data_IF_656635585440
#
_entry.id   IF_656635585440
#
_cell.length_a   1.000
_cell.length_b   1.000
_cell.length_c   1.000
_cell.angle_alpha   90.00
_cell.angle_beta   90.00
_cell.angle_gamma   90.00
#
_symmetry.space_group_name_H-M   'P 1'
#
loop_
_entity.id
_entity.type
_entity.pdbx_description
1 polymer ?
#
# COMPACT_ATOMS: atom_id res chain seq x y z
N UNK A 1 -2.54 5.92 19.36
CA UNK A 1 -0.89 6.15 18.36
C UNK A 1 -1.55 7.13 17.46
N UNK A 2 -0.74 7.85 17.20
CA UNK A 2 -0.51 9.16 16.28
C UNK A 2 -0.73 8.38 14.53
N UNK A 3 -1.15 9.39 13.74
CA UNK A 3 -1.52 8.44 12.45
C UNK A 3 -0.78 10.10 11.45
N UNK A 4 0.05 9.90 11.04
CA UNK A 4 0.92 11.21 10.46
C UNK A 4 -0.23 11.59 8.96
N UNK A 5 -0.10 10.84 8.29
CA UNK A 5 -1.03 10.97 7.19
C UNK A 5 -2.60 12.13 7.55
N UNK A 6 -3.08 11.82 8.72
CA UNK A 6 -4.30 11.81 9.10
C UNK A 6 -3.83 13.67 9.43
N UNK A 7 -2.71 14.03 10.32
CA UNK A 7 -2.33 15.10 10.73
C UNK A 7 -2.84 16.04 9.54
N UNK A 8 -1.69 15.94 8.57
CA UNK A 8 -1.81 16.46 7.30
C UNK A 8 -2.86 16.70 6.87
N UNK A 9 -3.82 16.00 6.54
CA UNK A 9 -5.61 16.06 6.82
C UNK A 9 -6.14 17.10 8.09
N UNK A 10 -5.76 16.75 8.81
CA UNK A 10 -6.50 17.84 9.85
C UNK A 10 -6.09 18.84 9.87
N UNK A 11 -4.74 19.78 9.13
CA UNK A 11 -3.86 20.92 9.21
C UNK A 11 -5.02 21.39 7.57
N UNK A 12 -5.28 20.51 6.51
CA UNK A 12 -5.84 21.50 5.72
C UNK A 12 -7.34 21.60 5.89
N UNK A 13 -8.36 20.82 6.90
CA UNK A 13 -9.80 20.41 7.18
C UNK A 13 -9.80 22.35 8.08
N UNK A 14 -8.43 22.34 8.86
CA UNK A 14 -8.48 23.14 9.29
C UNK A 14 -8.29 24.58 9.11
N UNK A 15 -7.06 24.86 8.28
CA UNK A 15 -6.84 25.76 7.02
C UNK A 15 -8.20 26.63 6.40
N UNK A 16 -9.20 25.54 6.10
CA UNK A 16 -10.35 25.73 5.13
C UNK A 16 -11.53 26.45 5.82
N UNK A 17 -11.88 25.47 7.34
CA UNK A 17 -12.82 25.81 8.30
C UNK A 17 -12.44 26.60 9.36
N UNK A 18 -11.37 26.87 9.95
CA UNK A 18 -11.00 27.78 10.70
C UNK A 18 -10.77 29.70 10.74
N UNK A 19 -11.88 30.08 10.90
CA UNK A 19 -11.46 31.77 10.88
C UNK A 19 -10.45 32.31 11.70
N UNK A 20 -9.49 32.90 10.51
CA UNK A 20 -8.50 32.96 10.86
C UNK A 20 -8.00 34.97 10.93
N UNK A 21 -8.06 35.54 11.71
CA UNK A 21 -7.74 36.56 12.13
C UNK A 21 -6.27 37.60 11.16
N UNK A 22 -6.31 38.26 10.69
CA UNK A 22 -5.13 38.29 9.76
C UNK A 22 -3.98 39.26 10.94
N UNK A 23 -2.36 37.94 11.47
CA UNK A 23 -1.37 38.66 11.51
C UNK A 23 -1.16 40.01 10.66
N UNK A 24 -0.53 41.33 11.31
CA UNK A 24 0.37 42.26 10.49
C UNK A 24 1.46 41.66 9.87
N UNK A 25 1.63 41.96 8.78
CA UNK A 25 2.12 41.44 7.80
C UNK A 25 2.87 40.02 7.41
N UNK A 26 1.68 39.02 7.55
CA UNK A 26 1.70 37.78 7.32
C UNK A 26 0.18 37.13 6.43
N UNK A 27 0.52 36.54 5.74
CA UNK A 27 -0.51 35.42 4.81
C UNK A 27 -1.22 35.10 6.23
N UNK A 28 -2.37 34.52 5.88
CA UNK A 28 -3.34 33.97 6.53
C UNK A 28 -3.03 32.47 5.74
N UNK A 29 -3.44 31.65 6.68
CA UNK A 29 -3.23 29.89 6.03
C UNK A 29 -3.91 29.54 5.08
N UNK A 30 -5.13 29.94 4.82
CA UNK A 30 -6.35 29.65 3.90
C UNK A 30 -5.48 30.76 2.51
N UNK A 31 -4.78 31.94 2.14
CA UNK A 31 -4.23 32.34 1.37
C UNK A 31 -2.81 31.64 0.86
N UNK A 32 -2.52 31.11 1.85
CA UNK A 32 -0.93 30.47 1.46
C UNK A 32 -1.57 28.98 1.08
N UNK A 33 -2.60 28.13 1.48
CA UNK A 33 -3.26 27.31 0.61
C UNK A 33 -3.47 27.41 -0.68
N UNK A 34 -4.08 28.96 -0.96
CA UNK A 34 -4.38 28.56 -2.58
C UNK A 34 -3.21 29.38 -3.28
N UNK A 35 -2.53 30.16 -2.87
CA UNK A 35 -1.00 30.01 -3.38
C UNK A 35 -0.21 28.89 -3.74
N UNK A 36 0.16 28.09 -2.76
CA UNK A 36 1.25 27.12 -2.96
C UNK A 36 -0.55 26.13 -4.10
N UNK A 37 -1.80 26.03 -3.74
CA UNK A 37 -2.46 25.17 -4.89
C UNK A 37 -2.26 25.65 -6.05
N UNK A 38 -2.12 27.12 -6.23
CA UNK A 38 -2.48 27.39 -7.95
C UNK A 38 -1.02 27.63 -8.38
N UNK A 39 -0.17 27.92 -7.58
CA UNK A 39 0.93 27.39 -7.99
C UNK A 39 1.83 25.98 -8.57
N UNK A 40 1.39 25.13 -7.43
CA UNK A 40 1.23 24.18 -7.70
C UNK A 40 0.85 23.27 -9.23
N UNK A 41 -0.20 23.47 -9.28
CA UNK A 41 -1.11 23.55 -10.23
C UNK A 41 -0.67 24.29 -11.67
N UNK A 42 -0.54 25.20 -11.85
CA UNK A 42 0.08 25.96 -12.79
C UNK A 42 1.93 25.01 -13.36
N UNK A 43 2.81 24.98 -12.03
CA UNK A 43 3.85 24.07 -12.11
C UNK A 43 3.39 22.98 -12.70
N UNK A 44 2.75 21.75 -12.51
CA UNK A 44 2.82 20.44 -13.03
C UNK A 44 2.46 20.33 -14.54
N UNK A 45 1.92 21.80 -15.34
CA UNK A 45 1.86 22.04 -16.85
C UNK A 45 3.14 21.58 -17.40
N UNK A 46 4.33 22.23 -16.33
CA UNK A 46 5.26 22.60 -17.13
C UNK A 46 6.32 21.19 -17.39
N UNK A 47 6.46 20.23 -16.18
CA UNK A 47 6.71 18.76 -16.32
C UNK A 47 6.12 17.55 -16.80
N UNK A 48 4.73 18.07 -17.14
CA UNK A 48 3.96 16.67 -17.97
C UNK A 48 3.44 17.37 -19.20
N UNK A 49 3.92 18.54 -19.76
CA UNK A 49 3.33 18.44 -21.52
C UNK A 49 4.09 19.66 -21.81
N UNK A 50 5.05 20.67 -21.18
CA UNK A 50 6.29 21.69 -21.96
C UNK A 50 7.30 20.67 -21.61
N UNK A 51 7.61 20.87 -20.82
CA UNK A 51 9.28 19.55 -20.59
C UNK A 51 9.08 18.62 -19.74
N UNK A 52 8.68 17.32 -20.52
CA UNK A 52 8.88 15.91 -19.52
C UNK A 52 10.51 16.11 -19.25
N UNK A 53 11.21 15.97 -20.03
CA UNK A 53 12.68 15.41 -19.84
C UNK A 53 12.89 16.56 -18.38
N UNK A 54 12.48 17.29 -17.57
CA UNK A 54 12.48 17.66 -16.47
C UNK A 54 12.37 16.62 -15.03
N UNK A 55 11.94 15.82 -15.14
CA UNK A 55 11.22 14.59 -14.68
C UNK A 55 12.58 13.53 -14.12
N UNK A 56 13.39 13.84 -15.09
CA UNK A 56 14.62 12.65 -15.02
C UNK A 56 15.63 13.11 -15.76
N UNK A 57 16.35 14.48 -15.33
CA UNK A 57 17.82 14.87 -15.48
C UNK A 57 18.77 14.16 -15.27
N UNK A 58 19.16 13.19 -16.05
CA UNK A 58 20.06 12.39 -15.71
C UNK A 58 21.47 12.88 -16.01
N UNK A 59 22.73 13.62 -15.36
CA UNK A 59 23.98 14.32 -15.51
C UNK A 59 24.31 13.10 -15.89
N UNK A 60 24.70 12.23 -15.22
CA UNK A 60 26.17 11.12 -15.70
C UNK A 60 25.39 10.70 -17.24
N UNK A 61 24.14 10.25 -17.25
CA UNK A 61 24.20 9.98 -19.11
C UNK A 61 24.43 11.09 -19.96
N UNK A 62 24.07 12.42 -19.65
CA UNK A 62 25.05 13.63 -20.25
C UNK A 62 26.27 13.75 -20.61
N UNK A 63 27.19 13.26 -19.37
CA UNK A 63 28.86 13.13 -19.53
C UNK A 63 29.28 12.18 -20.23
N UNK A 64 28.45 11.24 -20.44
CA UNK A 64 28.68 9.41 -20.64
C UNK A 64 27.86 9.01 -21.60
N UNK A 65 27.63 9.77 -22.94
CA UNK A 65 26.58 9.28 -23.73
C UNK A 65 26.40 7.71 -24.48
N UNK A 66 27.91 7.77 -24.92
CA UNK A 66 28.31 6.38 -25.42
C UNK A 66 28.54 4.72 -25.27
N UNK A 67 28.83 5.45 -23.33
CA UNK A 67 28.51 4.23 -22.32
C UNK A 67 27.37 3.69 -22.21
N UNK A 68 27.02 2.16 -22.45
CA UNK A 68 26.32 1.75 -22.08
C UNK A 68 26.01 1.30 -20.33
N UNK A 69 27.57 1.07 -19.78
CA UNK A 69 27.48 1.54 -18.37
C UNK A 69 26.97 2.29 -17.59
N UNK A 70 27.37 3.64 -18.22
CA UNK A 70 27.16 4.93 -17.38
C UNK A 70 25.72 5.48 -18.16
N UNK A 71 25.21 4.71 -18.74
CA UNK A 71 23.29 4.57 -18.94
C UNK A 71 22.63 3.88 -17.92
N UNK A 72 23.41 2.87 -17.38
CA UNK A 72 22.71 1.86 -16.46
C UNK A 72 22.73 2.51 -15.56
N UNK A 73 23.84 3.14 -14.75
CA UNK A 73 24.40 3.85 -13.65
C UNK A 73 23.26 4.89 -13.64
N UNK A 74 23.47 5.37 -14.58
CA UNK A 74 22.97 7.26 -14.31
C UNK A 74 21.80 7.29 -14.80
N UNK A 75 20.43 6.43 -15.28
CA UNK A 75 19.37 7.14 -15.99
C UNK A 75 18.40 7.01 -14.85
N UNK A 76 17.99 7.50 -14.74
CA UNK A 76 16.70 7.98 -13.33
C UNK A 76 15.52 7.07 -13.75
N UNK A 77 14.93 6.87 -15.33
CA UNK A 77 14.11 6.09 -15.47
C UNK A 77 14.08 4.44 -16.28
N UNK A 78 15.48 4.31 -16.43
CA UNK A 78 15.74 2.63 -16.85
C UNK A 78 17.47 2.07 -16.33
N UNK A 79 17.75 2.91 -15.18
CA UNK A 79 18.98 2.71 -14.41
C UNK A 79 18.67 3.29 -13.09
N UNK A 80 19.97 2.91 -12.60
CA UNK A 80 19.97 3.18 -10.90
C UNK A 80 19.46 4.55 -10.54
N UNK A 81 19.68 5.64 -11.39
CA UNK A 81 19.34 6.66 -11.54
C UNK A 81 20.63 7.67 -10.52
N UNK A 82 21.71 6.98 -10.67
CA UNK A 82 23.10 7.88 -9.87
C UNK A 82 23.06 8.98 -10.21
N UNK A 83 23.21 10.21 -9.86
CA UNK A 83 22.98 11.73 -10.55
C UNK A 83 22.02 12.06 -11.20
N UNK A 84 21.23 11.32 -10.60
CA UNK A 84 19.67 11.86 -11.64
C UNK A 84 18.67 12.41 -10.51
N UNK A 85 18.66 13.58 -11.34
CA UNK A 85 17.32 14.55 -10.60
C UNK A 85 16.17 15.03 -11.23
N UNK A 86 15.12 14.69 -10.21
CA UNK A 86 14.09 15.66 -10.82
C UNK A 86 12.99 16.35 -10.19
N UNK A 87 12.87 17.32 -11.08
CA UNK A 87 12.24 19.19 -10.32
C UNK A 87 10.95 18.70 -9.92
N UNK A 88 10.02 17.57 -10.25
CA UNK A 88 9.00 17.53 -10.57
C UNK A 88 8.20 16.78 -8.91
N UNK A 89 7.68 17.20 -8.27
CA UNK A 89 7.20 16.85 -7.70
C UNK A 89 6.48 15.31 -7.15
N UNK A 90 5.78 14.94 -8.54
CA UNK A 90 4.92 13.56 -8.88
C UNK A 90 6.09 12.90 -8.85
N UNK A 91 7.06 12.75 -9.72
CA UNK A 91 8.02 11.99 -9.46
C UNK A 91 8.94 11.26 -8.26
N UNK A 92 9.08 12.88 -7.26
CA UNK A 92 9.97 12.98 -6.37
C UNK A 92 8.97 12.32 -4.97
N UNK A 93 8.08 12.11 -5.06
CA UNK A 93 6.93 11.62 -4.35
C UNK A 93 6.56 10.09 -4.61
N UNK A 94 6.59 9.96 -6.14
CA UNK A 94 6.51 8.19 -6.22
C UNK A 94 6.90 7.31 -5.53
N UNK A 95 7.48 7.25 -4.79
CA UNK A 95 8.00 5.91 -4.53
C UNK A 95 7.46 5.98 -2.61
N UNK A 96 7.86 6.75 -2.28
CA UNK A 96 7.00 6.85 -0.96
C UNK A 96 5.79 7.90 -0.49
N UNK A 97 4.86 8.24 -1.44
CA UNK A 97 3.48 9.02 -1.35
C UNK A 97 4.01 10.57 -0.97
N UNK A 98 3.51 10.82 -0.39
CA UNK A 98 3.74 12.15 0.73
C UNK A 98 5.19 11.88 1.70
N UNK A 99 6.21 12.48 0.77
CA UNK A 99 7.41 12.01 2.14
C UNK A 99 7.40 13.23 3.45
N UNK A 100 6.30 14.33 3.15
CA UNK A 100 6.10 15.29 4.08
C UNK A 100 5.42 14.95 5.47
N UNK A 101 4.55 13.66 5.16
CA UNK A 101 3.74 13.00 6.32
C UNK A 101 4.34 12.08 6.72
N UNK A 102 5.61 11.41 6.14
CA UNK A 102 6.16 10.34 6.80
C UNK A 102 7.30 10.76 7.62
N UNK A 103 7.34 10.26 9.11
CA UNK A 103 8.09 10.58 10.06
C UNK A 103 9.69 10.82 9.71
N UNK A 104 10.94 11.52 9.95
CA UNK A 104 12.08 11.91 9.33
C UNK A 104 13.26 10.45 9.60
N UNK A 105 12.65 9.77 11.01
CA UNK A 105 13.45 8.12 11.05
C UNK A 105 13.22 7.52 10.39
N UNK A 106 11.60 6.90 9.20
CA UNK A 106 11.19 6.29 8.77
C UNK A 106 12.21 6.39 7.35
N UNK A 107 12.06 7.20 6.99
CA UNK A 107 12.58 8.08 5.68
C UNK A 107 14.01 8.01 6.10
N UNK A 108 14.69 8.12 6.75
CA UNK A 108 16.41 7.89 6.90
C UNK A 108 16.21 6.17 6.79
N UNK A 109 15.90 5.41 7.43
CA UNK A 109 15.88 4.31 7.73
C UNK A 109 15.55 3.53 6.23
N UNK A 110 14.74 3.71 5.51
CA UNK A 110 14.09 3.84 3.82
C UNK A 110 15.48 3.93 2.93
N UNK A 111 15.82 4.91 3.17
CA UNK A 111 16.89 5.37 2.51
C UNK A 111 18.03 4.69 2.53
N UNK A 112 18.78 4.33 3.61
CA UNK A 112 19.39 2.98 4.40
C UNK A 112 19.18 1.87 3.26
N UNK A 113 17.93 1.22 3.57
CA UNK A 113 17.33 0.02 2.88
C UNK A 113 17.65 0.35 1.12
N UNK A 114 17.17 1.36 1.07
CA UNK A 114 17.58 1.60 -0.83
C UNK A 114 18.58 1.70 -1.31
N UNK A 115 19.30 2.07 -0.33
CA UNK A 115 21.25 2.64 -0.63
C UNK A 115 21.77 1.09 -0.70
N UNK A 116 21.12 0.37 0.25
CA UNK A 116 21.35 -1.59 0.39
C UNK A 116 21.39 -2.23 -0.71
N UNK A 117 20.37 -1.99 -1.21
CA UNK A 117 19.67 -2.84 -1.98
C UNK A 117 19.88 -2.36 -3.37
N UNK A 118 19.59 -1.33 -3.87
CA UNK A 118 19.57 -0.75 -4.95
C UNK A 118 21.11 -0.57 -5.74
N UNK A 119 21.98 0.48 -4.40
CA UNK A 119 23.17 0.46 -5.17
C UNK A 119 24.51 -0.66 -4.15
N UNK A 120 24.28 -1.41 -3.81
CA UNK A 120 25.05 -2.59 -3.15
C UNK A 120 24.56 -4.39 -3.69
N UNK A 121 23.68 -4.38 -3.51
CA UNK A 121 23.05 -5.91 -3.55
C UNK A 121 22.82 -6.28 -4.95
N UNK A 122 21.69 -4.89 -5.87
CA UNK A 122 21.29 -5.21 -7.31
C UNK A 122 22.75 -5.10 -8.29
N UNK A 123 23.84 -4.27 -7.97
CA UNK A 123 24.97 -4.28 -8.39
C UNK A 123 25.45 -5.92 -8.44
N UNK A 124 25.77 -6.22 -7.08
CA UNK A 124 26.21 -7.25 -7.04
C UNK A 124 26.23 -8.36 -7.85
N UNK A 125 24.49 -8.45 -8.05
CA UNK A 125 23.77 -9.33 -8.37
C UNK A 125 24.23 -9.68 -10.12
N UNK A 126 23.78 -8.32 -10.49
CA UNK A 126 24.06 -7.96 -12.05
C UNK A 126 25.18 -8.14 -12.46
N UNK A 127 26.17 -7.77 -11.90
CA UNK A 127 27.66 -7.65 -12.59
C UNK A 127 28.27 -9.26 -12.10
N UNK A 128 28.13 -9.80 -11.24
CA UNK A 128 28.78 -11.39 -10.79
C UNK A 128 27.30 -12.29 -11.94
N UNK A 129 26.70 -11.55 -12.68
CA UNK A 129 25.49 -12.54 -13.16
C UNK A 129 24.85 -13.78 -12.56
N UNK A 130 24.68 -13.55 -11.39
CA UNK A 130 23.48 -14.18 -10.42
C UNK A 130 22.45 -14.58 -11.24
N UNK A 131 21.78 -15.27 -11.77
CA UNK A 131 20.57 -15.69 -12.28
C UNK A 131 20.55 -15.54 -13.37
N UNK A 132 21.60 -15.03 -14.24
CA UNK A 132 21.85 -15.00 -15.75
C UNK A 132 21.50 -13.89 -16.10
N UNK A 133 21.08 -12.78 -14.68
CA UNK A 133 21.18 -11.97 -14.66
C UNK A 133 21.27 -10.57 -15.95
N UNK A 134 22.11 -10.69 -16.50
CA UNK A 134 22.97 -9.53 -17.88
C UNK A 134 22.05 -9.92 -19.02
N UNK A 135 20.91 -10.98 -19.04
CA UNK A 135 20.06 -11.75 -20.03
C UNK A 135 18.91 -10.51 -20.24
N UNK A 136 18.71 -9.96 -19.09
CA UNK A 136 17.61 -8.91 -18.81
C UNK A 136 17.90 -7.33 -18.70
N UNK A 137 17.06 -6.61 -18.59
CA UNK A 137 17.54 -5.07 -18.09
C UNK A 137 17.19 -5.16 -16.78
N UNK A 138 18.44 -4.32 -16.31
CA UNK A 138 18.68 -4.08 -14.82
C UNK A 138 17.47 -3.85 -13.98
N UNK A 139 16.47 -3.17 -14.41
CA UNK A 139 15.34 -2.21 -13.77
C UNK A 139 14.00 -2.88 -14.91
N UNK A 140 13.45 -3.78 -15.00
CA UNK A 140 12.11 -4.10 -15.62
C UNK A 140 10.95 -4.67 -14.67
N UNK A 141 9.79 -4.02 -14.72
CA UNK A 141 8.42 -4.87 -14.26
C UNK A 141 8.05 -5.85 -15.18
N UNK A 142 8.59 -6.18 -16.50
CA UNK A 142 8.23 -7.39 -17.41
C UNK A 142 9.09 -8.54 -16.97
N UNK A 143 8.31 -9.67 -17.65
CA UNK A 143 8.70 -10.79 -17.80
C UNK A 143 9.04 -11.26 -19.01
N UNK A 144 10.20 -12.07 -19.02
CA UNK A 144 11.01 -12.81 -20.13
C UNK A 144 11.26 -14.65 -19.86
N UNK A 145 11.28 -14.82 -21.16
CA UNK A 145 11.70 -16.13 -21.41
C UNK A 145 13.02 -16.23 -21.16
N UNK A 146 13.30 -17.78 -21.66
CA UNK A 146 14.41 -18.04 -21.28
C UNK A 146 15.74 -17.15 -22.09
N UNK A 147 15.65 -16.73 -23.47
CA UNK A 147 16.32 -15.96 -24.60
C UNK A 147 16.09 -14.34 -24.35
N UNK A 148 15.37 -13.88 -23.41
CA UNK A 148 15.69 -12.85 -22.69
C UNK A 148 14.61 -11.48 -23.26
N UNK A 149 13.81 -12.39 -24.16
CA UNK A 149 12.15 -11.50 -25.05
C UNK A 149 11.06 -11.70 -23.84
N UNK A 150 9.69 -10.72 -24.33
CA UNK A 150 9.11 -10.36 -23.72
C UNK A 150 7.95 -12.09 -23.47
N UNK A 151 7.75 -12.18 -22.58
CA UNK A 151 7.28 -13.92 -22.63
C UNK A 151 5.76 -13.47 -23.07
N UNK A 152 5.54 -14.54 -23.73
CA UNK A 152 4.25 -14.80 -24.11
C UNK A 152 3.27 -15.89 -23.56
N UNK A 153 2.22 -15.27 -22.97
CA UNK A 153 1.21 -15.16 -22.08
C UNK A 153 0.33 -15.92 -23.05
N UNK A 154 -0.13 -15.69 -24.08
CA UNK A 154 -1.42 -16.60 -25.04
C UNK A 154 -0.46 -18.33 -25.46
N UNK A 155 0.90 -18.56 -24.70
CA UNK A 155 1.15 -19.97 -25.17
C UNK A 155 1.34 -20.51 -23.96
N UNK A 156 0.85 -20.46 -22.85
CA UNK A 156 0.97 -20.82 -21.34
C UNK A 156 -0.63 -20.41 -20.78
N UNK A 157 -1.70 -20.08 -21.73
CA UNK A 157 -2.71 -20.01 -20.98
C UNK A 157 -3.95 -20.03 -21.79
N UNK A 158 -4.90 -21.01 -21.59
CA UNK A 158 -6.12 -21.43 -22.48
C UNK A 158 -7.30 -19.99 -22.55
N UNK A 159 -6.97 -19.81 -23.91
CA UNK A 159 -8.33 -18.37 -23.99
C UNK A 159 -9.76 -18.97 -23.32
N UNK A 160 -10.05 -19.85 -24.03
CA UNK A 160 -11.30 -19.86 -23.02
C UNK A 160 -11.74 -20.47 -21.79
N UNK A 161 -10.79 -20.72 -21.26
CA UNK A 161 -11.15 -21.40 -19.72
C UNK A 161 -10.29 -20.15 -18.95
N UNK A 162 -9.29 -19.66 -19.22
CA UNK A 162 -8.45 -19.44 -18.06
C UNK A 162 -7.26 -19.67 -17.27
N UNK A 163 -6.89 -21.35 -18.11
CA UNK A 163 -6.39 -22.17 -16.81
C UNK A 163 -5.05 -22.66 -17.73
N UNK A 164 -4.31 -22.58 -16.65
CA UNK A 164 -2.91 -22.76 -17.16
C UNK A 164 -2.40 -24.06 -17.73
N UNK A 165 -1.90 -23.55 -18.60
CA UNK A 165 -1.56 -24.31 -19.86
C UNK A 165 -0.55 -25.40 -19.78
N UNK A 166 0.13 -26.33 -18.44
CA UNK A 166 1.49 -26.87 -18.22
C UNK A 166 2.37 -27.64 -19.24
N UNK A 167 1.62 -27.97 -20.55
CA UNK A 167 2.06 -28.66 -21.34
C UNK A 167 2.93 -27.54 -22.55
N UNK A 168 1.75 -26.61 -22.79
CA UNK A 168 2.52 -25.19 -23.24
C UNK A 168 3.86 -23.93 -22.78
N UNK A 169 3.64 -24.90 -21.24
CA UNK A 169 4.64 -23.98 -20.75
C UNK A 169 5.55 -24.67 -20.51
N UNK A 170 5.93 -26.16 -20.48
CA UNK A 170 6.97 -26.95 -20.69
C UNK A 170 7.73 -26.94 -22.21
N UNK A 171 6.96 -26.94 -23.16
CA UNK A 171 7.33 -26.77 -24.61
C UNK A 171 8.08 -25.27 -24.78
N UNK A 172 7.66 -24.04 -24.10
CA UNK A 172 7.78 -22.66 -24.45
C UNK A 172 8.65 -22.53 -23.89
N UNK A 173 9.09 -22.07 -22.26
CA UNK A 173 9.97 -21.44 -21.93
C UNK A 173 9.34 -21.25 -20.34
N UNK A 174 10.61 -21.79 -19.35
CA UNK A 174 10.68 -20.99 -17.85
C UNK A 174 10.46 -19.24 -17.99
N UNK A 175 9.51 -18.92 -16.91
CA UNK A 175 9.39 -17.51 -16.37
C UNK A 175 10.66 -17.05 -16.10
N UNK A 176 11.59 -15.89 -16.25
CA UNK A 176 12.15 -15.13 -15.93
C UNK A 176 11.94 -13.85 -15.71
N UNK A 177 12.60 -13.52 -14.41
CA UNK A 177 12.56 -11.82 -13.92
C UNK A 177 13.65 -11.12 -14.14
N UNK A 178 13.50 -10.07 -14.34
CA UNK A 178 14.81 -9.34 -14.27
C UNK A 178 15.17 -9.26 -12.87
N UNK A 179 17.02 -8.73 -12.40
CA UNK A 179 17.70 -9.01 -10.98
C UNK A 179 16.98 -8.13 -9.87
N UNK A 180 16.15 -6.96 -10.60
CA UNK A 180 15.88 -5.88 -9.39
C UNK A 180 14.37 -6.38 -9.31
N UNK A 181 13.45 -7.03 -10.14
CA UNK A 181 12.37 -7.28 -9.63
C UNK A 181 12.16 -8.96 -8.79
N UNK A 182 13.60 -9.73 -8.66
CA UNK A 182 13.86 -10.89 -8.02
C UNK A 182 13.94 -9.94 -6.73
N UNK A 183 14.61 -9.70 -6.37
CA UNK A 183 15.07 -8.68 -5.44
C UNK A 183 13.99 -7.72 -4.28
N UNK A 184 13.00 -7.18 -5.28
CA UNK A 184 11.79 -6.92 -4.67
C UNK A 184 11.14 -7.82 -3.95
N UNK A 185 10.83 -8.72 -4.93
CA UNK A 185 10.04 -9.95 -4.34
C UNK A 185 10.36 -10.41 -3.21
N UNK A 186 11.38 -11.29 -2.74
CA UNK A 186 12.76 -11.64 -1.77
C UNK A 186 12.22 -10.78 -0.65
N UNK A 187 13.01 -8.98 -0.82
CA UNK A 187 12.41 -8.27 0.06
C UNK A 187 11.24 -7.89 0.42
N UNK A 188 9.97 -8.35 -0.11
CA UNK A 188 8.86 -8.12 -0.47
C UNK A 188 8.33 -9.40 1.04
N UNK A 189 8.99 -10.24 0.61
CA UNK A 189 8.55 -11.44 2.05
C UNK A 189 9.52 -11.06 3.17
N UNK A 190 10.48 -10.65 3.25
CA UNK A 190 11.20 -9.65 4.12
C UNK A 190 10.63 -9.08 5.13
N UNK A 191 10.13 -8.31 4.73
CA UNK A 191 9.24 -6.49 4.83
C UNK A 191 8.31 -7.57 5.83
N UNK A 192 7.27 -8.08 5.23
CA UNK A 192 6.25 -8.98 6.55
C UNK A 192 6.61 -9.73 7.53
N UNK A 193 7.27 -10.28 7.26
CA UNK A 193 8.62 -11.16 8.49
C UNK A 193 8.99 -10.06 9.33
N UNK A 194 9.73 -8.84 9.12
CA UNK A 194 10.40 -7.84 9.29
C UNK A 194 9.14 -7.15 10.25
N UNK A 195 8.07 -6.79 9.53
CA UNK A 195 6.52 -6.14 10.23
C UNK A 195 6.00 -7.32 11.18
N UNK A 196 5.77 -8.19 11.43
CA UNK A 196 5.45 -9.24 12.50
C UNK A 196 6.35 -9.01 13.62
N UNK A 197 8.06 -9.16 12.83
CA UNK A 197 8.68 -9.55 14.11
C UNK A 197 9.27 -8.26 15.09
N UNK A 198 9.18 -6.93 14.43
CA UNK A 198 9.26 -5.55 14.78
C UNK A 198 7.99 -5.51 15.77
N UNK A 199 6.50 -5.89 15.57
CA UNK A 199 5.37 -5.64 16.35
C UNK A 199 5.59 -6.90 17.90
N UNK A 200 5.99 -7.79 17.98
CA UNK A 200 6.15 -9.04 18.61
C UNK A 200 7.07 -7.99 19.67
N UNK A 201 8.24 -7.66 19.10
CA UNK A 201 9.93 -7.81 19.78
C UNK A 201 9.23 -6.13 20.44
N UNK A 202 9.13 -5.52 19.81
CA UNK A 202 8.98 -3.84 20.11
C UNK A 202 7.95 -2.68 20.78
N UNK A 203 6.71 -4.37 20.55
CA UNK A 203 4.84 -3.65 20.80
C UNK A 203 4.38 -4.85 21.84
N UNK A 204 5.35 -5.88 21.90
CA UNK A 204 5.23 -7.09 23.07
C UNK A 204 4.03 -7.52 23.10
N UNK A 205 3.53 -8.72 22.60
CA UNK A 205 2.50 -9.30 23.36
C UNK A 205 1.52 -9.17 24.50
N UNK A 206 2.63 -8.89 26.04
CA UNK A 206 2.56 -7.88 26.91
C UNK A 206 1.77 -6.59 26.46
N UNK A 207 2.87 -5.87 25.93
CA UNK A 207 2.16 -4.55 25.78
C UNK A 207 1.08 -4.21 24.88
N UNK A 208 0.97 -5.17 24.19
CA UNK A 208 -0.27 -5.02 23.34
C UNK A 208 -1.64 -5.72 23.91
N UNK A 209 -1.24 -6.84 24.89
CA UNK A 209 -2.56 -7.43 25.86
C UNK A 209 -2.54 -6.43 26.94
N UNK A 210 -2.19 -5.57 27.18
CA UNK A 210 -1.83 -4.85 28.56
C UNK A 210 -2.86 -3.46 27.99
N UNK A 211 -2.75 -3.04 26.81
CA UNK A 211 -3.49 -1.98 26.32
C UNK A 211 -4.22 -2.46 25.59
N UNK A 212 -4.84 -3.79 25.30
CA UNK A 212 -5.51 -4.44 25.09
C UNK A 212 -6.84 -4.44 26.22
N UNK A 213 -5.95 -4.74 27.13
CA UNK A 213 -6.94 -5.16 28.63
C UNK A 213 -7.29 -4.03 28.90
N UNK A 214 -6.50 -2.96 29.40
CA UNK A 214 -6.70 -1.74 29.66
C UNK A 214 -7.74 -0.92 28.80
N UNK A 215 -7.64 -0.78 27.29
CA UNK A 215 -8.86 -0.58 26.41
C UNK A 215 -10.17 -1.25 27.32
N UNK A 216 -10.41 -1.88 27.00
CA UNK A 216 -11.74 -3.09 27.76
C UNK A 216 -11.74 -2.87 29.38
N UNK A 217 -10.67 -2.19 30.00
CA UNK A 217 -10.73 -2.04 31.34
C UNK A 217 -11.19 -0.35 31.45
N UNK A 218 -11.27 0.49 30.78
CA UNK A 218 -11.36 1.75 30.47
C UNK A 218 -10.55 2.47 31.14
N UNK A 219 -9.30 2.25 31.53
CA UNK A 219 -8.87 2.92 32.62
C UNK A 219 -7.58 3.79 31.94
N UNK A 220 -7.13 4.15 30.46
CA UNK A 220 -6.44 4.85 30.11
C UNK A 220 -7.59 5.97 29.12
N UNK A 221 -7.83 6.93 29.20
CA UNK A 221 -8.52 7.98 28.45
C UNK A 221 -7.61 9.36 28.67
N UNK A 222 -6.89 9.70 27.21
CA UNK A 222 -6.69 11.03 26.89
C UNK A 222 -7.50 12.09 26.86
N UNK A 223 -6.96 12.99 27.31
CA UNK A 223 -8.21 14.29 27.19
C UNK A 223 -8.96 14.45 26.28
N UNK A 224 -8.48 13.62 24.95
CA UNK A 224 -9.45 13.63 23.70
C UNK A 224 -10.29 12.76 23.73
N UNK A 225 -10.05 11.52 24.26
CA UNK A 225 -10.85 10.20 24.64
C UNK A 225 -11.92 10.31 25.21
N UNK A 226 -11.56 11.91 26.66
CA UNK A 226 -12.40 11.55 27.76
C UNK A 226 -13.59 12.71 26.94
N UNK A 227 -13.12 14.01 26.23
CA UNK A 227 -13.89 14.96 25.53
C UNK A 227 -14.69 14.03 24.71
N UNK A 228 -14.62 13.33 24.12
CA UNK A 228 -15.22 12.54 23.06
C UNK A 228 -16.14 11.38 23.10
N UNK A 229 -15.90 10.71 25.10
CA UNK A 229 -17.27 9.85 25.18
C UNK A 229 -17.87 10.15 26.30
N UNK A 230 -17.36 11.87 26.52
CA UNK A 230 -18.74 12.58 26.92
C UNK A 230 -19.67 12.99 26.57
N UNK A 231 -19.30 13.40 25.21
CA UNK A 231 -20.29 14.26 24.02
C UNK A 231 -20.67 13.35 22.89
N UNK A 232 -20.34 12.18 22.59
CA UNK A 232 -20.84 11.18 22.07
C UNK A 232 -20.44 9.54 22.10
N UNK A 233 -22.06 9.21 21.45
CA UNK A 233 -22.17 7.56 22.18
C UNK A 233 -21.09 6.65 21.02
N UNK A 234 -20.30 5.86 21.31
CA UNK A 234 -20.08 5.15 20.79
C UNK A 234 -20.50 4.17 19.40
N UNK A 235 -20.18 3.90 18.36
CA UNK A 235 -20.78 2.81 17.37
C UNK A 235 -21.14 1.90 17.95
N UNK A 236 -22.33 0.91 18.14
CA UNK A 236 -22.68 -0.02 18.56
C UNK A 236 -22.19 -1.37 17.31
N UNK A 237 -21.38 -2.27 18.53
CA UNK A 237 -20.50 -3.15 17.52
C UNK A 237 -21.26 -4.36 16.69
N UNK A 238 -22.64 -4.54 16.60
CA UNK A 238 -23.49 -5.00 15.91
C UNK A 238 -23.27 -4.58 14.65
N UNK A 239 -22.83 -2.98 14.29
CA UNK A 239 -23.17 -2.78 12.97
C UNK A 239 -21.65 -3.03 12.46
N UNK A 240 -20.89 -3.42 12.73
CA UNK A 240 -19.15 -3.81 12.61
C UNK A 240 -20.08 -5.46 12.26
N UNK A 241 -20.32 -6.59 13.25
CA UNK A 241 -20.81 -7.53 12.80
C UNK A 241 -21.77 -7.70 11.71
N UNK A 242 -22.88 -7.47 11.22
CA UNK A 242 -23.66 -7.09 10.67
C UNK A 242 -22.82 -6.46 8.86
N UNK A 243 -22.34 -6.03 9.05
CA UNK A 243 -21.38 -5.13 7.70
C UNK A 243 -20.54 -6.43 7.60
N UNK A 244 -19.85 -7.12 8.40
CA UNK A 244 -18.92 -8.39 7.80
C UNK A 244 -19.51 -9.65 7.42
N UNK A 245 -20.76 -10.10 7.87
CA UNK A 245 -21.39 -10.97 7.66
C UNK A 245 -22.20 -10.55 6.24
N UNK A 246 -22.70 -9.24 6.50
CA UNK A 246 -22.89 -9.20 5.01
C UNK A 246 -21.77 -9.41 3.81
N UNK A 247 -20.70 -8.64 4.08
CA UNK A 247 -19.71 -9.10 2.91
C UNK A 247 -19.16 -10.55 3.21
N UNK A 248 -18.81 -11.44 3.85
CA UNK A 248 -18.75 -12.39 3.71
C UNK A 248 -19.85 -13.28 2.92
N UNK A 249 -21.36 -12.66 3.24
CA UNK A 249 -21.90 -13.79 2.72
C UNK A 249 -21.86 -12.96 0.75
N UNK A 250 -22.02 -11.41 0.56
CA UNK A 250 -21.74 -11.21 -1.06
C UNK A 250 -20.12 -11.97 -1.31
N UNK A 251 -19.01 -11.63 -0.65
CA UNK A 251 -18.04 -12.77 -1.29
C UNK A 251 -17.81 -14.04 -1.99
N UNK A 252 -18.58 -14.95 -0.76
CA UNK A 252 -19.23 -16.42 -0.67
C UNK A 252 -19.72 -16.53 -2.34
N UNK A 253 -20.93 -15.68 -2.52
CA UNK A 253 -21.87 -15.21 -3.54
C UNK A 253 -21.73 -14.84 -4.76
N UNK A 254 -20.22 -13.94 -4.77
CA UNK A 254 -19.29 -13.50 -6.28
C UNK A 254 -18.60 -14.69 -6.40
N UNK A 255 -17.97 -15.51 -5.83
CA UNK A 255 -16.99 -16.49 -5.82
C UNK A 255 -17.97 -17.49 -6.35
N UNK A 256 -18.75 -18.06 -5.28
CA UNK A 256 -19.50 -19.83 -5.93
C UNK A 256 -20.60 -19.15 -6.62
N UNK A 257 -21.33 -18.13 -6.98
CA UNK A 257 -21.98 -17.77 -7.83
C UNK A 257 -21.96 -17.24 -9.07
N UNK A 258 -22.58 -17.28 -10.03
CA UNK A 258 -22.36 -16.71 -11.58
C UNK A 258 -21.88 -17.89 -12.18
N UNK A 259 -22.00 -19.22 -11.75
CA UNK A 259 -21.02 -20.34 -12.35
C UNK A 259 -19.80 -20.44 -12.09
N UNK A 260 -19.58 -20.17 -10.82
CA UNK A 260 -17.95 -20.24 -10.72
C UNK A 260 -16.61 -19.20 -11.71
N UNK A 261 -17.15 -18.52 -12.70
CA UNK A 261 -16.35 -17.90 -13.15
C UNK A 261 -15.16 -17.19 -12.63
N UNK A 262 -15.10 -16.30 -11.35
CA UNK A 262 -13.96 -16.37 -10.29
C UNK A 262 -13.09 -17.90 -10.21
N UNK A 263 -13.38 -19.41 -10.21
CA UNK A 263 -12.57 -20.11 -9.69
C UNK A 263 -12.45 -20.34 -8.83
N UNK A 264 -12.49 -19.61 -7.74
CA UNK A 264 -11.73 -19.58 -6.52
C UNK A 264 -13.20 -20.00 -5.07
N UNK A 265 -12.89 -21.35 -4.78
CA UNK A 265 -13.42 -21.98 -4.29
C UNK A 265 -13.65 -20.94 -2.78
N UNK A 266 -14.88 -21.66 -1.38
CA UNK A 266 -15.62 -21.08 -0.62
C UNK A 266 -14.18 -20.80 0.56
N UNK A 267 -13.63 -21.81 0.46
CA UNK A 267 -12.50 -22.16 1.64
C UNK A 267 -11.39 -21.31 0.94
N UNK A 268 -11.21 -20.39 -0.38
CA UNK A 268 -9.84 -19.50 -0.44
C UNK A 268 -10.36 -18.33 0.08
N UNK A 269 -11.27 -17.98 0.24
CA UNK A 269 -11.87 -16.78 0.48
C UNK A 269 -11.84 -17.02 1.83
N UNK A 270 -12.31 -17.87 2.27
CA UNK A 270 -12.24 -17.85 3.89
C UNK A 270 -10.48 -17.76 5.08
N UNK A 271 -9.95 -18.19 3.97
CA UNK A 271 -8.17 -17.84 4.11
C UNK A 271 -7.92 -17.20 3.88
N UNK A 272 -8.32 -16.49 2.56
CA UNK A 272 -7.82 -14.63 2.13
C UNK A 272 -8.02 -13.96 3.41
N UNK A 273 -9.85 -14.38 3.83
CA UNK A 273 -10.45 -13.24 4.76
C UNK A 273 -9.37 -13.63 6.64
N UNK A 274 -8.77 -14.70 6.63
CA UNK A 274 -8.09 -15.39 7.85
C UNK A 274 -6.44 -14.38 7.85
N UNK A 275 -5.81 -14.53 6.57
CA UNK A 275 -4.82 -13.92 6.23
C UNK A 275 -4.73 -12.38 6.26
N UNK A 276 -5.76 -11.61 6.13
CA UNK A 276 -6.14 -10.22 5.87
C UNK A 276 -6.36 -9.95 7.24
N UNK A 277 -7.40 -10.82 8.10
CA UNK A 277 -7.00 -10.48 9.85
C UNK A 277 -5.69 -10.18 10.45
N UNK A 278 -5.00 -11.38 10.59
CA UNK A 278 -3.73 -11.62 11.30
C UNK A 278 -2.76 -10.66 10.48
N UNK A 279 -2.69 -10.12 9.46
CA UNK A 279 -1.90 -9.20 9.09
C UNK A 279 -2.19 -7.67 9.20
N UNK A 280 -3.78 -7.72 9.47
CA UNK A 280 -4.23 -5.65 9.53
C UNK A 280 -3.25 -5.71 10.62
N UNK A 281 -3.35 -6.35 11.97
CA UNK A 281 -2.69 -5.37 13.30
C UNK A 281 -1.39 -5.09 13.25
N UNK A 282 -0.56 -5.96 12.96
CA UNK A 282 1.02 -5.50 12.67
C UNK A 282 1.26 -4.45 11.86
N UNK A 283 0.55 -4.83 10.57
CA UNK A 283 0.69 -3.87 9.79
C UNK A 283 0.04 -2.27 9.85
N UNK A 284 -1.19 -2.09 10.64
CA UNK A 284 -1.65 -1.20 10.82
C UNK A 284 -1.15 -0.73 11.88
N UNK A 285 0.12 -1.33 12.90
CA UNK A 285 0.85 -0.72 13.72
C UNK A 285 1.73 0.06 13.23
N UNK A 286 2.62 -0.59 11.91
CA UNK A 286 3.63 0.46 11.15
C UNK A 286 3.06 1.44 10.69
N UNK A 287 1.26 1.21 9.61
CA UNK A 287 1.18 2.38 8.98
C UNK A 287 1.07 3.68 9.47
N UNK A 288 0.55 3.40 11.59
CA UNK A 288 -0.14 4.30 12.11
C UNK A 288 1.40 5.23 13.08
N UNK A 289 2.08 4.56 12.60
CA UNK A 289 3.71 5.23 13.43
C UNK A 289 4.68 5.35 12.19
N UNK A 290 4.71 4.96 11.49
CA UNK A 290 5.39 5.66 10.21
C UNK A 290 5.12 6.07 9.07
N UNK A 291 3.72 5.75 8.47
CA UNK A 291 2.69 5.99 7.60
C UNK A 291 3.38 5.29 6.59
N UNK A 292 4.13 3.85 6.82
CA UNK A 292 4.32 2.87 5.69
C UNK A 292 3.28 1.90 6.00
N UNK A 293 2.94 1.21 4.45
CA UNK A 293 2.31 0.33 4.49
C UNK A 293 2.97 -1.03 3.71
N UNK A 294 3.35 -1.94 4.77
CA UNK A 294 3.51 -3.21 3.60
C UNK A 294 2.41 -3.99 2.87
N UNK A 295 2.67 -4.57 1.50
CA UNK A 295 1.37 -5.01 0.64
C UNK A 295 1.83 -7.02 1.23
N UNK A 296 0.30 -7.32 1.19
CA UNK A 296 -0.10 -8.64 1.46
C UNK A 296 0.06 -9.25 0.16
N UNK A 297 0.09 -8.76 -0.96
CA UNK A 297 0.07 -9.02 -2.49
C UNK A 297 0.93 -10.27 -2.87
N UNK A 298 2.65 -10.20 -2.56
CA UNK A 298 3.10 -11.25 -2.79
C UNK A 298 2.99 -12.80 -2.17
N UNK A 299 2.93 -12.45 -0.67
CA UNK A 299 2.30 -13.60 -0.22
C UNK A 299 1.17 -14.67 -0.26
N UNK A 300 0.07 -13.63 -0.64
CA UNK A 300 -1.07 -13.99 -0.88
C UNK A 300 -0.99 -14.94 -2.30
N UNK A 301 -0.14 -14.34 -3.11
CA UNK A 301 -0.33 -14.51 -4.44
C UNK A 301 0.26 -15.98 -4.52
N UNK A 302 1.74 -16.03 -3.42
CA UNK A 302 2.38 -17.36 -2.92
C UNK A 302 1.56 -18.26 -2.50
N UNK A 303 0.80 -18.21 -1.73
CA UNK A 303 0.03 -19.23 -0.96
C UNK A 303 -1.09 -19.58 -1.14
N UNK A 304 -1.71 -19.03 -2.44
CA UNK A 304 -3.13 -19.89 -2.82
C UNK A 304 -2.41 -20.58 -4.44
N UNK A 305 -1.20 -19.60 -4.66
CA UNK A 305 -0.46 -20.39 -5.85
C UNK A 305 -0.18 -21.87 -5.59
N UNK A 306 0.52 -22.25 -4.55
CA UNK A 306 0.71 -23.66 -3.81
C UNK A 306 -0.30 -24.19 -3.67
N UNK A 307 -1.25 -23.58 -3.46
CA UNK A 307 -2.42 -24.22 -2.51
C UNK A 307 -3.56 -25.01 -3.35
N UNK A 308 -3.63 -24.35 -4.91
CA UNK A 308 -4.18 -23.82 -5.99
C UNK A 308 -3.94 -23.51 -7.15
N UNK A 309 -3.03 -24.80 -7.62
CA UNK A 309 -2.12 -24.15 -8.77
C UNK A 309 -3.26 -24.63 -10.08
N UNK A 310 -2.44 -23.77 -10.96
CA UNK A 310 -2.93 -23.82 -12.04
C UNK A 310 -4.33 -22.76 -12.68
N UNK A 311 -4.81 -21.84 -11.55
CA UNK A 311 -5.93 -20.87 -11.60
C UNK A 311 -5.42 -19.53 -11.32
N UNK A 312 -5.06 -18.73 -12.74
CA UNK A 312 -4.40 -17.72 -12.71
C UNK A 312 -5.80 -16.61 -11.68
N UNK A 313 -7.01 -17.21 -12.41
CA UNK A 313 -8.19 -15.80 -11.95
C UNK A 313 -8.73 -16.08 -10.60
N UNK A 314 -8.29 -17.59 -9.90
CA UNK A 314 -8.30 -17.65 -8.32
C UNK A 314 -7.44 -16.82 -7.62
N UNK A 315 -6.17 -16.97 -8.33
CA UNK A 315 -4.85 -16.13 -7.34
C UNK A 315 -5.11 -14.83 -7.15
N UNK A 316 -5.87 -13.80 -8.25
CA UNK A 316 -6.03 -12.95 -8.17
C UNK A 316 -6.96 -12.52 -7.61
N UNK A 317 -8.21 -13.03 -7.52
CA UNK A 317 -9.37 -12.96 -6.64
C UNK A 317 -8.79 -13.41 -5.14
N UNK A 318 -8.36 -13.95 -5.01
CA UNK A 318 -7.66 -14.39 -3.70
C UNK A 318 -6.69 -13.28 -3.14
N UNK A 319 -5.76 -12.47 -3.76
CA UNK A 319 -4.86 -11.94 -3.78
C UNK A 319 -5.83 -10.11 -3.87
N UNK A 320 -6.65 -10.01 -4.20
CA UNK A 320 -7.66 -8.78 -4.04
C UNK A 320 -8.56 -8.94 -2.47
N UNK A 321 -9.24 -10.34 -2.34
CA UNK A 321 -9.33 -10.32 -1.38
C UNK A 321 -8.80 -10.36 0.20
N UNK A 322 -7.29 -10.36 0.14
CA UNK A 322 -6.85 -10.61 1.00
C UNK A 322 -6.37 -9.00 1.37
N UNK A 323 -5.59 -8.81 0.38
CA UNK A 323 -4.76 -7.46 0.32
C UNK A 323 -5.71 -6.16 0.48
N UNK A 324 -6.89 -6.35 -0.42
CA UNK A 324 -7.32 -4.81 -0.69
C UNK A 324 -8.28 -4.48 0.98
N UNK A 325 -8.69 -6.38 1.42
CA UNK A 325 -9.77 -6.44 2.37
C UNK A 325 -8.69 -5.54 3.87
N UNK A 326 -7.53 -5.81 3.57
CA UNK A 326 -6.34 -5.56 4.52
C UNK A 326 -6.27 -3.78 4.68
N UNK A 327 -6.07 -3.30 3.01
CA UNK A 327 -5.57 -1.71 3.00
C UNK A 327 -7.32 -1.47 3.28
N UNK A 328 -8.30 -1.79 2.79
CA UNK A 328 -9.76 -1.16 3.63
C UNK A 328 -9.93 -1.11 5.05
N UNK A 329 -9.53 -1.83 5.48
CA UNK A 329 -9.51 -2.12 7.29
C UNK A 329 -8.61 -0.87 7.61
N UNK A 330 -7.14 -1.07 7.30
CA UNK A 330 -6.37 0.26 7.79
C UNK A 330 -6.68 1.60 7.38
N UNK A 331 -7.63 1.56 6.13
CA UNK A 331 -8.27 2.98 5.74
C UNK A 331 -9.05 3.71 6.18
N UNK A 332 -10.29 2.80 6.87
CA UNK A 332 -11.12 2.69 7.66
C UNK A 332 -11.00 3.10 9.21
N UNK A 333 -9.56 2.30 9.91
CA UNK A 333 -9.18 2.58 11.05
C UNK A 333 -8.28 4.31 11.23
N UNK A 334 -7.71 4.66 9.99
CA UNK A 334 -7.65 5.94 9.54
C UNK A 334 -8.58 7.01 10.01
N UNK A 335 -9.88 6.51 8.86
CA UNK A 335 -10.94 7.69 9.23
C UNK A 335 -10.98 7.57 11.01
N UNK A 336 -11.64 6.80 10.91
CA UNK A 336 -11.62 6.72 12.89
C UNK A 336 -10.86 7.62 13.70
N UNK A 337 -9.49 7.35 13.28
CA UNK A 337 -8.42 8.56 13.74
C UNK A 337 -9.02 10.03 13.43
N UNK A 338 -9.01 10.06 12.78
CA UNK A 338 -9.17 11.82 11.82
C UNK A 338 -10.38 12.01 12.30
N UNK A 339 -11.51 11.41 12.82
CA UNK A 339 -12.84 11.59 12.70
C UNK A 339 -12.63 12.09 14.49
N UNK A 340 -11.67 11.32 14.93
CA UNK A 340 -11.04 11.53 16.50
C UNK A 340 -10.19 12.72 17.03
N UNK A 341 -9.24 13.68 15.82
CA UNK A 341 -8.77 14.52 16.07
C UNK A 341 -9.69 15.50 15.64
N UNK A 342 -11.00 15.56 14.71
CA UNK A 342 -11.74 16.59 14.12
C UNK A 342 -12.48 16.64 15.31
N UNK A 343 -13.08 16.02 16.20
CA UNK A 343 -14.05 15.99 16.95
C UNK A 343 -15.81 15.95 15.95
N UNK A 344 -15.55 14.74 15.22
CA UNK A 344 -16.64 14.31 14.35
C UNK A 344 -17.28 13.12 15.30
N UNK A 345 -18.58 12.63 15.11
CA UNK A 345 -19.74 11.60 15.94
C UNK A 345 -19.14 10.81 15.44
N UNK A 346 -18.85 9.79 16.12
CA UNK A 346 -18.44 8.30 15.48
C UNK A 346 -19.23 7.52 14.44
N UNK A 347 -20.72 7.30 15.00
CA UNK A 347 -21.77 7.12 14.52
C UNK A 347 -22.13 7.80 13.12
N UNK A 348 -22.02 9.00 12.75
CA UNK A 348 -21.72 9.68 11.70
C UNK A 348 -20.38 9.30 10.58
N UNK A 349 -19.48 9.05 11.13
CA UNK A 349 -18.11 8.96 10.51
C UNK A 349 -18.55 7.04 9.89
N UNK A 350 -19.02 6.13 10.83
CA UNK A 350 -19.33 4.98 9.73
C UNK A 350 -20.57 5.24 8.79
N UNK A 351 -21.41 5.66 8.99
CA UNK A 351 -22.24 5.54 8.28
C UNK A 351 -21.66 6.40 7.13
N UNK A 352 -20.95 7.49 6.60
CA UNK A 352 -20.61 7.99 5.94
C UNK A 352 -19.21 7.32 5.22
N UNK A 353 -18.39 6.48 5.91
CA UNK A 353 -17.18 5.68 5.46
C UNK A 353 -18.11 4.68 4.57
N UNK A 354 -19.33 4.33 5.20
CA UNK A 354 -20.57 3.03 4.19
C UNK A 354 -20.90 3.52 2.70
N UNK A 355 -21.52 4.65 3.27
CA UNK A 355 -22.00 5.08 2.16
C UNK A 355 -20.68 5.43 0.76
N UNK A 356 -19.45 6.33 1.33
CA UNK A 356 -18.38 6.23 0.24
C UNK A 356 -17.83 4.53 0.18
N UNK A 357 -18.15 3.73 0.58
CA UNK A 357 -17.67 2.63 0.08
C UNK A 357 -18.62 2.56 -1.25
N UNK A 358 -20.34 2.37 -0.66
CA UNK A 358 -20.85 1.80 -1.87
C UNK A 358 -20.96 2.97 -3.04
N UNK A 359 -20.89 4.57 -3.06
CA UNK A 359 -21.17 4.90 -3.98
C UNK A 359 -19.89 4.98 -4.86
N UNK A 360 -18.59 4.85 -4.48
CA UNK A 360 -17.49 4.51 -5.33
C UNK A 360 -17.93 3.03 -6.31
N UNK A 361 -19.02 3.41 -7.04
CA UNK A 361 -19.22 2.61 -8.60
C UNK A 361 -18.08 1.61 -9.28
N UNK A 362 -16.76 2.42 -9.06
CA UNK A 362 -15.46 1.86 -10.11
C UNK A 362 -15.29 0.93 -9.66
N UNK A 363 -15.56 0.39 -9.01
CA UNK A 363 -14.62 -1.16 -8.26
C UNK A 363 -15.90 -1.71 -7.80
N UNK A 364 -16.79 -2.47 -9.13
CA UNK A 364 -17.98 -3.34 -8.72
C UNK A 364 -17.02 -4.90 -8.83
N UNK A 365 -15.99 -4.96 -9.01
CA UNK A 365 -15.01 -6.28 -9.18
C UNK A 365 -14.83 -6.04 -7.57
N UNK A 366 -14.21 -5.20 -6.76
CA UNK A 366 -13.64 -5.44 -5.42
C UNK A 366 -14.61 -5.43 -4.18
N UNK A 367 -16.04 -6.14 -3.80
CA UNK A 367 -16.53 -5.64 -3.06
C UNK A 367 -15.91 -6.07 -2.06
N UNK A 368 -15.18 -4.74 -1.48
CA UNK A 368 -14.66 -4.66 0.14
C UNK A 368 -15.47 -5.53 1.20
N UNK A 369 -14.27 -6.05 1.63
CA UNK A 369 -14.66 -6.88 3.45
C UNK A 369 -14.41 -5.76 4.36
N UNK A 370 -15.06 -5.76 5.33
CA UNK A 370 -14.89 -5.24 6.62
C UNK A 370 -15.68 -5.71 7.70
N UNK A 371 -15.51 -5.95 8.85
CA UNK A 371 -14.44 -6.33 9.48
C UNK A 371 -14.76 -7.66 10.82
N UNK A 372 -14.07 -8.45 11.08
CA UNK A 372 -13.47 -9.19 12.37
C UNK A 372 -12.14 -8.57 12.95
N UNK A 373 -12.68 -8.13 14.19
CA UNK A 373 -11.51 -7.43 15.38
C UNK A 373 -11.61 -6.16 15.87
N UNK A 374 -12.48 -5.58 14.89
CA UNK A 374 -12.51 -4.22 15.44
C UNK A 374 -12.65 -3.71 16.42
N UNK A 375 -13.79 -4.08 17.43
CA UNK A 375 -14.01 -3.82 19.00
C UNK A 375 -12.59 -3.51 19.59
N UNK A 376 -11.15 -4.14 18.97
CA UNK A 376 -10.00 -3.91 20.14
C UNK A 376 -8.81 -2.86 19.09
N UNK A 377 -9.33 -2.60 17.98
CA UNK A 377 -8.32 -1.70 17.53
C UNK A 377 -9.39 -0.20 17.44
N UNK A 378 -10.93 -0.26 17.21
CA UNK A 378 -11.09 0.90 17.13
C UNK A 378 -10.99 1.73 18.26
N UNK A 379 -11.29 0.71 19.66
CA UNK A 379 -11.47 1.49 20.71
C UNK A 379 -9.79 1.97 21.41
N UNK A 380 -8.76 1.20 20.27
CA UNK A 380 -7.26 1.45 20.48
C UNK A 380 -6.71 2.79 19.78
N UNK A 381 -7.86 3.16 18.40
CA UNK A 381 -7.87 4.65 17.66
C UNK A 381 -8.94 5.63 18.23
N UNK A 382 -9.59 5.23 19.16
CA UNK A 382 -10.02 5.82 19.47
C UNK A 382 -9.82 6.60 21.02
N UNK A 383 -8.92 5.60 21.92
CA UNK A 383 -7.38 6.29 22.83
C UNK A 383 -6.52 6.51 22.04
#
# INVERSE_FOLDING_TARGET
>A
MWWPSNLVQVSLFRALHEVEIRRKGGLTRLQFFVIVLVSSFSYYIIPNYLFPSITALSFVCWIWKDSVTAQQLGSGLHGLGLGSFAFDWSTVAGFLGSPLATPGFAIVNMLVGFVLVVYVMLPIAYWTNSYDAKKFPIISSHVFDANGEAYNISAILIEKTFEFNRVGYDDYSKVNLSVFFVLAYGLSFASLAATVSHVALFHGSRTIWQQTKASFQDKFGDVHTRLMRKNYDPVPQWWFHSLLVLVIGLSLFTCEGFGRQLQLPYWGVLLAMALAFVFTLPVGVIVATTNQQAGLNVISEMIIGYMYPGKPLANVAFKTYGTISMSQAITFLSDFKLGHYMKIPPKSMFLVQVKRTLAYKQILGSLEILPLRFSLIIERSQK
#
